data_IF_291773332495
#
_entry.id   IF_291773332495
#
_cell.length_a   1.000
_cell.length_b   1.000
_cell.length_c   1.000
_cell.angle_alpha   90.00
_cell.angle_beta   90.00
_cell.angle_gamma   90.00
#
_symmetry.space_group_name_H-M   'P 1'
#
loop_
_entity.id
_entity.type
_entity.pdbx_description
1 polymer ?
#
# COMPACT_ATOMS: atom_id res chain seq x y z
N UNK A 1 -37.39 34.14 -6.45
CA UNK A 1 -37.08 33.64 -5.51
C UNK A 1 -36.54 32.42 -5.77
N UNK A 2 -35.42 32.34 -6.02
CA UNK A 2 -34.69 30.90 -6.49
C UNK A 2 -33.84 30.22 -5.24
N UNK A 3 -34.04 29.39 -5.18
CA UNK A 3 -32.79 28.86 -4.00
C UNK A 3 -31.70 28.06 -4.87
N UNK A 4 -30.38 28.25 -4.36
CA UNK A 4 -29.18 27.70 -5.08
C UNK A 4 -29.05 26.16 -4.00
N UNK A 5 -29.80 25.14 -4.71
CA UNK A 5 -28.76 24.14 -4.28
C UNK A 5 -27.54 24.13 -4.33
N UNK A 6 -26.66 24.18 -2.85
CA UNK A 6 -25.52 23.63 -2.98
C UNK A 6 -25.26 22.57 -2.98
N UNK A 7 -24.75 21.93 -3.91
CA UNK A 7 -23.51 20.62 -4.24
C UNK A 7 -22.48 20.31 -3.60
N UNK A 8 -22.46 20.25 -2.17
CA UNK A 8 -21.47 19.61 -1.53
C UNK A 8 -21.35 17.63 -1.60
N UNK A 9 -20.92 17.74 -2.93
CA UNK A 9 -19.98 16.40 -2.78
C UNK A 9 -19.17 16.24 -2.37
N UNK A 10 -19.12 15.73 -0.73
CA UNK A 10 -18.20 15.04 -0.17
C UNK A 10 -16.87 14.27 -0.95
N UNK A 11 -16.02 14.91 -1.31
CA UNK A 11 -14.71 14.02 -1.59
C UNK A 11 -14.49 12.72 -0.05
N UNK A 12 -14.67 12.06 -0.92
CA UNK A 12 -14.61 10.39 -0.69
C UNK A 12 -13.10 10.70 -0.93
N UNK A 13 -12.03 10.68 -0.59
CA UNK A 13 -11.02 9.63 -0.38
C UNK A 13 -11.16 8.34 -0.18
N UNK A 14 -10.89 7.61 -0.96
CA UNK A 14 -10.44 6.12 -0.66
C UNK A 14 -9.00 5.80 0.03
N UNK A 15 -8.77 6.15 0.87
CA UNK A 15 -7.50 5.81 1.86
C UNK A 15 -7.15 4.40 1.69
N UNK A 16 -6.52 3.81 0.42
CA UNK A 16 -5.89 3.07 -0.19
C UNK A 16 -4.36 2.93 0.72
N UNK A 17 -4.39 2.43 1.35
CA UNK A 17 -2.86 2.07 2.07
C UNK A 17 -2.66 3.26 3.39
N UNK A 18 -3.59 3.79 3.98
CA UNK A 18 -3.06 4.49 5.27
C UNK A 18 -2.70 3.59 6.48
N UNK A 19 -1.14 3.60 6.08
CA UNK A 19 -0.43 2.84 7.43
C UNK A 19 -0.64 3.52 8.53
N UNK A 20 -1.29 2.98 9.45
CA UNK A 20 -1.64 3.89 11.07
C UNK A 20 -0.53 3.44 11.35
N UNK A 21 0.35 4.04 11.26
CA UNK A 21 1.46 4.27 12.40
C UNK A 21 1.35 4.32 13.35
N UNK A 22 0.69 3.91 14.73
CA UNK A 22 0.82 4.04 15.79
C UNK A 22 2.71 4.17 16.34
N UNK A 23 3.04 5.38 16.71
CA UNK A 23 4.30 5.54 16.96
C UNK A 23 4.51 4.79 18.58
N UNK A 24 4.81 3.58 19.01
CA UNK A 24 5.27 3.33 20.47
C UNK A 24 6.50 2.64 19.99
N UNK A 25 7.28 3.39 20.46
CA UNK A 25 8.75 3.76 20.68
C UNK A 25 9.14 2.57 22.02
N UNK A 26 9.32 1.37 21.35
CA UNK A 26 10.11 0.11 22.17
C UNK A 26 10.91 -0.58 21.15
N UNK A 27 12.43 0.17 21.60
CA UNK A 27 13.83 -0.17 21.58
C UNK A 27 13.77 -1.75 21.65
N UNK A 28 13.29 -2.64 20.35
CA UNK A 28 13.82 -3.89 20.45
C UNK A 28 15.00 -4.34 19.52
N UNK A 29 16.48 -4.52 20.01
CA UNK A 29 17.47 -5.11 19.28
C UNK A 29 16.89 -6.67 18.62
N UNK A 30 16.41 -6.32 17.20
CA UNK A 30 16.56 -7.23 16.14
C UNK A 30 17.42 -7.97 15.72
N UNK A 31 18.23 -8.48 15.99
CA UNK A 31 19.41 -9.40 15.29
C UNK A 31 19.15 -9.66 13.62
N UNK A 32 19.13 -8.70 12.90
CA UNK A 32 18.63 -8.99 11.30
C UNK A 32 19.82 -9.93 11.07
N UNK A 33 19.96 -11.20 10.05
CA UNK A 33 20.94 -11.37 9.20
C UNK A 33 20.98 -10.37 8.23
N UNK A 34 21.96 -9.53 8.47
CA UNK A 34 22.67 -8.68 7.65
C UNK A 34 22.97 -9.47 6.39
N UNK A 35 22.08 -8.49 5.35
CA UNK A 35 22.55 -8.46 3.59
C UNK A 35 23.03 -7.40 3.68
N UNK A 36 24.12 -7.64 3.09
CA UNK A 36 25.55 -6.35 2.89
C UNK A 36 24.57 -5.42 2.22
N UNK A 37 24.00 -4.10 2.50
CA UNK A 37 23.35 -2.99 2.05
C UNK A 37 24.57 -2.03 1.80
N UNK A 38 25.76 -2.31 2.15
CA UNK A 38 26.55 -1.22 2.60
C UNK A 38 27.48 -0.47 1.38
N UNK A 39 26.38 -0.40 -0.08
CA UNK A 39 26.63 0.76 -0.84
C UNK A 39 25.31 1.11 -1.54
N UNK A 40 24.48 1.12 -0.47
CA UNK A 40 23.34 1.77 -0.86
C UNK A 40 23.21 3.62 -0.99
N UNK A 41 23.08 4.36 -1.09
CA UNK A 41 22.68 5.74 -1.16
C UNK A 41 21.20 6.57 -1.06
N UNK A 42 21.67 7.10 0.31
CA UNK A 42 20.21 7.58 0.77
C UNK A 42 19.88 8.95 0.36
N UNK A 43 18.69 9.26 -0.02
CA UNK A 43 18.25 10.53 -0.32
C UNK A 43 16.77 10.80 -0.31
N UNK A 44 16.81 12.09 -0.53
CA UNK A 44 15.26 12.37 -0.01
C UNK A 44 14.53 12.21 -1.86
N UNK A 45 13.05 12.51 -1.43
CA UNK A 45 12.37 12.49 -2.88
C UNK A 45 12.65 13.38 -4.14
N UNK A 46 12.37 15.11 -3.06
CA UNK A 46 13.16 15.46 -4.33
C UNK A 46 14.49 15.65 -4.81
N UNK A 47 15.59 15.00 -4.33
CA UNK A 47 16.83 14.88 -4.64
C UNK A 47 16.91 13.79 -5.49
N UNK A 48 16.16 12.81 -5.27
CA UNK A 48 16.06 11.56 -6.56
C UNK A 48 15.36 12.25 -7.65
N UNK A 49 14.09 13.08 -7.65
CA UNK A 49 13.86 14.05 -8.74
C UNK A 49 14.92 14.67 -9.43
N UNK A 50 15.51 15.20 -8.74
CA UNK A 50 16.63 16.23 -9.36
C UNK A 50 17.54 15.68 -9.93
N UNK A 51 18.24 14.68 -9.61
CA UNK A 51 19.47 14.03 -9.80
C UNK A 51 18.51 13.37 -11.06
N UNK A 52 17.85 12.87 -11.83
CA UNK A 52 17.15 12.79 -12.99
C UNK A 52 16.84 10.93 -12.50
N UNK A 53 16.43 10.69 -11.44
CA UNK A 53 15.54 9.37 -11.07
C UNK A 53 14.97 8.97 -12.23
N UNK A 54 14.48 7.89 -12.28
CA UNK A 54 13.50 6.97 -13.64
C UNK A 54 12.59 8.07 -13.48
N UNK A 55 11.94 7.56 -14.60
CA UNK A 55 10.46 8.41 -15.42
C UNK A 55 9.35 7.68 -14.94
N UNK A 56 8.46 9.04 -14.51
CA UNK A 56 6.84 8.21 -14.23
C UNK A 56 6.58 7.56 -15.59
N UNK A 57 6.32 6.09 -15.27
CA UNK A 57 5.28 5.79 -16.28
C UNK A 57 3.52 5.86 -15.89
N UNK A 58 2.79 5.45 -17.10
CA UNK A 58 1.14 5.57 -16.18
C UNK A 58 1.18 4.11 -16.53
N UNK A 59 0.49 3.34 -15.46
CA UNK A 59 -0.14 2.02 -15.45
C UNK A 59 -1.43 2.12 -14.33
N UNK A 60 -1.74 0.86 -15.03
CA UNK A 60 -3.57 0.38 -14.39
C UNK A 60 -2.79 -0.39 -13.36
N UNK A 61 -4.18 -0.68 -12.31
CA UNK A 61 -4.09 -1.71 -11.13
C UNK A 61 -4.63 -3.21 -12.07
N UNK A 62 -4.39 -4.11 -11.55
CA UNK A 62 -5.34 -5.53 -12.42
C UNK A 62 -6.05 -5.30 -10.96
N UNK A 63 -6.52 -6.81 -11.83
CA UNK A 63 -8.04 -7.41 -10.65
C UNK A 63 -7.05 -8.63 -10.08
N UNK A 64 -7.04 -8.67 -8.79
CA UNK A 64 -6.23 -9.32 -7.99
C UNK A 64 -6.96 -10.03 -6.50
N UNK A 65 -6.61 -10.71 -5.82
CA UNK A 65 -7.61 -11.75 -4.51
C UNK A 65 -6.59 -11.56 -3.94
N UNK A 66 -7.54 -11.02 -2.55
CA UNK A 66 -6.70 -10.89 -1.04
C UNK A 66 -7.23 -11.47 -0.23
N UNK A 67 -7.14 -12.15 0.82
CA UNK A 67 -7.53 -12.95 2.15
C UNK A 67 -7.76 -11.91 2.94
N UNK A 68 -8.94 -11.92 3.52
CA UNK A 68 -9.48 -10.76 4.63
C UNK A 68 -10.21 -11.81 5.89
N UNK A 69 -9.33 -11.50 7.37
CA UNK A 69 -9.90 -11.46 8.35
C UNK A 69 -10.17 -11.24 9.37
N UNK A 70 -11.06 -11.00 9.97
CA UNK A 70 -11.27 -10.69 11.25
C UNK A 70 -11.16 -11.51 12.48
N UNK A 71 -10.67 -11.08 13.31
CA UNK A 71 -10.25 -11.63 14.91
C UNK A 71 -10.73 -12.07 15.48
N UNK A 72 -10.99 -13.16 16.64
CA UNK A 72 -11.77 -12.97 18.00
C UNK A 72 -10.58 -12.44 19.09
N UNK A 73 -9.60 -12.94 18.93
CA UNK A 73 -8.55 -12.37 19.88
C UNK A 73 -7.55 -11.31 19.60
N UNK A 74 -6.99 -10.98 20.50
CA UNK A 74 -5.82 -10.18 20.36
C UNK A 74 -4.65 -11.16 19.26
N UNK A 75 -4.27 -10.70 18.49
CA UNK A 75 -3.23 -12.09 17.30
C UNK A 75 -2.24 -10.72 16.24
N UNK A 76 -0.92 -11.11 16.59
CA UNK A 76 0.37 -10.67 16.01
C UNK A 76 0.92 -11.32 14.71
N UNK A 77 1.36 -10.58 13.67
CA UNK A 77 1.59 -11.18 12.62
C UNK A 77 3.26 -9.94 12.10
N UNK A 78 3.73 -11.10 11.14
CA UNK A 78 5.00 -10.09 10.65
C UNK A 78 4.66 -9.62 9.38
N UNK A 79 4.97 -8.36 9.07
CA UNK A 79 4.69 -7.93 7.67
C UNK A 79 6.80 -8.32 7.19
N UNK A 80 6.74 -9.01 6.12
CA UNK A 80 8.16 -8.97 6.15
C UNK A 80 8.84 -8.26 4.87
N UNK A 81 7.73 -7.89 4.38
CA UNK A 81 7.95 -6.72 3.12
C UNK A 81 8.27 -5.04 3.87
N UNK A 82 7.93 -4.69 5.20
CA UNK A 82 8.03 -3.62 6.39
C UNK A 82 8.71 -4.08 7.12
N UNK A 83 9.61 -5.06 7.33
CA UNK A 83 10.32 -5.40 8.27
C UNK A 83 9.33 -4.76 10.04
N UNK A 84 8.24 -5.29 10.22
CA UNK A 84 7.45 -4.77 10.55
C UNK A 84 6.56 -5.86 11.56
N UNK A 85 6.22 -5.78 12.86
CA UNK A 85 5.47 -6.54 13.50
C UNK A 85 4.52 -5.89 13.85
N UNK A 86 2.92 -6.37 13.38
CA UNK A 86 1.83 -5.68 13.80
C UNK A 86 0.79 -6.47 14.81
N UNK A 87 0.17 -5.74 15.74
CA UNK A 87 -0.77 -6.47 16.80
C UNK A 87 -2.02 -5.77 16.41
N UNK A 88 -2.90 -6.91 16.22
CA UNK A 88 -4.48 -6.39 15.66
C UNK A 88 -5.25 -6.60 16.68
N UNK A 89 -6.08 -5.94 17.50
CA UNK A 89 -6.99 -6.29 18.77
C UNK A 89 -8.07 -7.06 18.16
N UNK A 90 -9.03 -7.68 18.84
CA UNK A 90 -10.51 -7.61 18.52
C UNK A 90 -11.11 -6.65 19.11
N UNK A 91 -11.46 -5.65 18.14
CA UNK A 91 -12.14 -4.46 18.00
C UNK A 91 -13.50 -4.44 17.52
N UNK A 92 -13.46 -5.96 16.38
CA UNK A 92 -14.14 -5.36 16.00
C UNK A 92 -14.60 -4.72 14.20
N UNK A 93 -13.51 -4.00 13.93
CA UNK A 93 -13.38 -3.26 13.15
C UNK A 93 -11.89 -3.39 12.50
N UNK A 94 -11.50 -3.84 12.83
CA UNK A 94 -9.84 -3.92 12.86
C UNK A 94 -9.74 -5.78 11.58
N UNK A 95 -9.52 -5.61 10.09
CA UNK A 95 -9.07 -6.93 9.26
C UNK A 95 -7.62 -6.93 8.79
N UNK A 96 -7.20 -8.16 9.12
CA UNK A 96 -6.19 -8.77 8.66
C UNK A 96 -6.32 -9.05 6.88
N UNK A 97 -5.65 -8.53 6.15
CA UNK A 97 -5.13 -8.95 5.21
C UNK A 97 -4.13 -9.80 4.43
N UNK A 98 -3.99 -10.77 3.65
CA UNK A 98 -3.14 -11.07 3.05
C UNK A 98 -2.96 -11.15 1.63
N UNK A 99 -2.24 -10.40 0.93
CA UNK A 99 -2.20 -10.45 -0.43
C UNK A 99 -1.33 -11.77 -0.94
N UNK A 100 -1.01 -11.11 -2.64
CA UNK A 100 -0.84 -12.54 -3.33
C UNK A 100 0.96 -12.82 -3.26
N UNK A 101 1.54 -12.33 -2.73
CA UNK A 101 2.94 -12.56 -1.85
C UNK A 101 3.09 -13.74 -0.88
N UNK A 102 2.09 -13.00 -0.02
CA UNK A 102 1.85 -13.71 1.87
C UNK A 102 2.25 -12.81 2.15
N UNK A 103 2.63 -11.01 1.64
CA UNK A 103 2.34 -10.05 2.94
C UNK A 103 1.17 -10.06 3.59
N UNK A 104 1.51 -9.27 4.65
CA UNK A 104 -0.22 -9.03 5.60
C UNK A 104 0.59 -7.48 5.99
N UNK A 105 -1.42 -7.29 6.30
CA UNK A 105 -1.23 -5.67 6.81
C UNK A 105 -2.44 -5.49 7.16
N UNK A 106 -2.81 -4.56 8.27
CA UNK A 106 -3.95 -4.13 8.90
C UNK A 106 -5.27 -3.43 8.05
N UNK A 107 -6.02 -3.50 7.97
CA UNK A 107 -6.99 -2.23 7.62
C UNK A 107 -8.19 -1.82 8.57
N UNK A 108 -9.03 -1.00 8.37
CA UNK A 108 -10.76 -0.99 8.66
C UNK A 108 -11.60 -1.32 8.00
N UNK A 109 -12.39 -2.03 8.82
CA UNK A 109 -13.89 -2.85 7.93
C UNK A 109 -14.46 -2.03 7.17
N UNK A 110 -14.87 -1.11 7.47
CA UNK A 110 -14.87 0.14 6.27
C UNK A 110 -14.20 0.50 5.11
N UNK A 111 -13.22 0.44 5.10
CA UNK A 111 -12.24 0.77 4.12
C UNK A 111 -11.76 -0.55 3.40
N UNK A 112 -11.90 -1.87 4.09
CA UNK A 112 -12.22 -3.26 3.20
C UNK A 112 -13.51 -3.35 2.21
N UNK A 113 -14.87 -2.98 3.12
CA UNK A 113 -16.10 -2.76 2.21
C UNK A 113 -16.03 -2.18 0.90
N UNK A 114 -15.31 -1.04 1.04
CA UNK A 114 -15.77 -0.11 0.39
C UNK A 114 -14.83 -0.33 -1.07
N UNK A 115 -13.66 -0.90 -0.84
CA UNK A 115 -12.26 -0.89 -1.83
C UNK A 115 -12.10 -2.36 -2.72
N UNK A 116 -12.83 -3.22 -1.69
CA UNK A 116 -12.81 -4.86 -2.12
C UNK A 116 -14.44 -5.14 -2.75
N UNK A 117 -14.35 -5.97 -3.59
CA UNK A 117 -15.92 -6.92 -3.48
C UNK A 117 -15.79 -8.55 -3.32
N UNK A 118 -16.41 -9.13 -3.29
CA UNK A 118 -16.43 -10.60 -3.07
C UNK A 118 -16.22 -11.21 -4.69
N UNK A 119 -15.52 -12.27 -4.56
CA UNK A 119 -14.91 -12.90 -5.77
C UNK A 119 -16.00 -12.59 -7.45
N UNK A 120 -17.51 -13.57 -6.92
CA UNK A 120 -18.31 -12.70 -8.03
C UNK A 120 -18.70 -12.06 -8.46
N UNK A 121 -17.69 -10.51 -7.81
CA UNK A 121 -17.96 -9.41 -8.24
C UNK A 121 -19.45 -8.24 -7.27
N UNK A 122 -20.13 -8.64 -6.50
CA UNK A 122 -20.89 -8.11 -5.19
C UNK A 122 -20.22 -7.92 -4.57
N UNK A 123 -21.10 -6.91 -3.90
CA UNK A 123 -20.13 -5.88 -2.79
C UNK A 123 -20.14 -6.76 -1.39
N UNK A 124 -18.79 -6.56 -1.05
CA UNK A 124 -18.90 -6.96 0.27
C UNK A 124 -20.15 -6.11 1.96
N UNK A 125 -20.58 -6.71 2.39
CA UNK A 125 -20.91 -6.49 3.93
C UNK A 125 -20.12 -6.96 4.80
N UNK A 126 -20.90 -6.25 6.22
CA UNK A 126 -20.23 -6.66 7.66
C UNK A 126 -20.31 -7.83 8.00
N UNK A 127 -21.59 -8.88 7.14
CA UNK A 127 -21.81 -10.12 7.69
C UNK A 127 -20.60 -10.85 7.09
N UNK A 128 -20.40 -10.39 5.89
CA UNK A 128 -19.10 -11.28 5.53
C UNK A 128 -17.86 -11.84 6.47
N UNK A 129 -18.17 -10.65 6.91
CA UNK A 129 -16.90 -11.11 8.57
C UNK A 129 -17.44 -11.61 9.59
N UNK A 130 -19.02 -12.41 9.89
CA UNK A 130 -19.35 -12.86 10.85
C UNK A 130 -18.97 -13.83 11.53
N UNK A 131 -17.73 -14.38 10.87
CA UNK A 131 -16.87 -15.94 11.08
C UNK A 131 -15.92 -15.56 11.44
N UNK A 132 -15.25 -15.28 12.50
CA UNK A 132 -13.92 -14.90 12.94
C UNK A 132 -12.69 -15.92 13.27
N UNK A 133 -12.16 -15.50 13.15
CA UNK A 133 -10.63 -16.57 12.37
C UNK A 133 -10.40 -17.28 11.49
N UNK A 134 -11.07 -16.43 10.34
CA UNK A 134 -11.46 -17.30 9.04
C UNK A 134 -10.77 -16.53 7.92
N UNK A 135 -10.16 -16.53 7.07
CA UNK A 135 -9.73 -15.81 5.70
C UNK A 135 -10.79 -16.09 4.91
N UNK A 136 -11.24 -15.15 4.27
CA UNK A 136 -12.45 -15.42 2.56
C UNK A 136 -11.71 -14.08 1.52
N UNK A 137 -11.98 -14.78 0.77
CA UNK A 137 -11.19 -14.24 -0.48
C UNK A 137 -12.11 -12.93 -0.88
N UNK A 138 -11.41 -12.20 -0.82
CA UNK A 138 -12.03 -10.68 -1.85
C UNK A 138 -11.31 -10.05 -3.12
N UNK A 139 -11.87 -9.71 -3.95
CA UNK A 139 -11.69 -9.05 -5.31
C UNK A 139 -11.04 -8.08 -5.22
N UNK A 140 -9.99 -6.95 -5.27
CA UNK A 140 -9.72 -5.77 -5.61
C UNK A 140 -10.23 -6.03 -7.59
N UNK A 141 -11.02 -4.94 -7.38
CA UNK A 141 -11.02 -4.48 -9.53
C UNK A 141 -9.38 -3.69 -9.66
N UNK A 142 -10.04 -3.99 -11.36
CA UNK A 142 -8.91 -3.06 -11.99
C UNK A 142 -9.43 -1.90 -12.06
N UNK A 143 -8.12 -1.19 -12.12
CA UNK A 143 -8.46 0.39 -12.40
C UNK A 143 -7.08 0.98 -13.36
N UNK A 144 -7.23 0.65 -14.44
CA UNK A 144 -7.01 0.52 -15.61
C UNK A 144 -6.13 2.73 -15.71
N UNK A 145 -5.01 2.90 -16.36
CA UNK A 145 -4.42 3.75 -16.56
C UNK A 145 -4.41 4.82 -15.08
N UNK A 146 -4.62 4.76 -14.00
CA UNK A 146 -5.29 5.41 -13.10
C UNK A 146 -4.30 5.67 -12.23
N UNK A 147 -2.67 5.36 -12.17
CA UNK A 147 -1.94 5.52 -11.31
C UNK A 147 -0.61 5.99 -12.19
N UNK A 148 0.42 6.25 -11.67
CA UNK A 148 1.61 6.57 -12.01
C UNK A 148 2.77 6.06 -11.06
N UNK A 149 3.91 5.23 -11.53
CA UNK A 149 4.79 4.40 -10.73
C UNK A 149 6.32 4.56 -11.29
N UNK A 150 7.18 5.04 -10.57
CA UNK A 150 8.25 5.40 -10.65
C UNK A 150 9.35 4.15 -9.77
N UNK A 151 10.41 3.47 -10.74
CA UNK A 151 10.80 2.34 -10.41
C UNK A 151 12.26 3.01 -9.37
N UNK A 152 12.86 2.27 -8.42
CA UNK A 152 13.72 2.80 -7.18
C UNK A 152 14.51 1.84 -7.43
N UNK A 153 15.93 1.13 -8.46
CA UNK A 153 16.61 0.31 -8.27
C UNK A 153 17.68 0.66 -6.66
N UNK A 154 17.66 -1.01 -6.47
CA UNK A 154 17.88 -1.36 -5.05
C UNK A 154 19.54 -0.51 -4.42
N UNK A 155 20.13 0.00 -5.37
CA UNK A 155 21.23 0.71 -5.00
C UNK A 155 21.40 2.23 -4.10
N UNK A 156 19.89 2.20 -4.45
CA UNK A 156 19.38 3.63 -3.92
C UNK A 156 18.30 3.83 -2.73
N UNK A 157 17.86 4.05 -1.75
CA UNK A 157 16.80 4.14 -1.06
C UNK A 157 16.33 5.92 -0.77
N UNK A 158 14.80 5.92 -1.23
CA UNK A 158 14.59 7.20 -1.53
C UNK A 158 13.58 7.22 0.20
N UNK A 159 13.41 8.03 0.75
CA UNK A 159 12.56 8.76 1.55
C UNK A 159 11.85 9.72 1.11
N UNK A 160 10.12 9.44 1.42
CA UNK A 160 9.26 10.18 0.73
C UNK A 160 8.04 10.46 1.66
N UNK A 161 8.16 12.06 2.51
CA UNK A 161 7.51 12.23 3.28
C UNK A 161 5.89 12.54 2.62
N UNK A 162 5.17 12.33 3.23
CA UNK A 162 3.73 12.02 2.96
C UNK A 162 3.05 13.04 3.64
N UNK A 163 2.24 13.96 2.74
CA UNK A 163 1.24 14.83 3.44
C UNK A 163 0.40 14.73 4.60
N UNK A 164 -0.18 13.48 5.02
CA UNK A 164 -0.17 12.96 5.98
C UNK A 164 0.51 12.36 7.14
N UNK A 165 1.87 12.49 6.80
CA UNK A 165 2.77 12.73 7.81
C UNK A 165 3.48 11.69 8.02
N UNK A 166 3.48 10.53 7.56
CA UNK A 166 4.45 8.96 7.39
C UNK A 166 5.36 9.83 7.05
N UNK A 167 6.52 9.09 7.09
CA UNK A 167 7.84 8.61 6.00
C UNK A 167 8.03 7.47 6.08
N UNK A 168 7.95 7.05 4.37
CA UNK A 168 8.22 6.16 3.54
C UNK A 168 9.87 6.13 3.12
N UNK A 169 9.72 4.52 3.11
CA UNK A 169 11.34 4.61 2.75
C UNK A 169 11.40 3.39 1.45
N UNK A 170 12.03 3.25 0.30
CA UNK A 170 12.35 2.47 -0.47
C UNK A 170 13.45 1.47 -0.13
N UNK A 171 13.40 0.38 -0.52
CA UNK A 171 14.68 -0.39 -0.56
C UNK A 171 15.12 -0.96 0.95
N UNK A 172 14.25 -1.04 1.77
CA UNK A 172 14.58 -1.10 3.05
C UNK A 172 15.50 -2.43 3.62
N UNK A 173 16.51 -2.49 4.48
CA UNK A 173 16.87 -3.95 4.48
C UNK A 173 16.41 -4.53 5.21
N UNK A 174 16.56 -5.96 4.54
CA UNK A 174 15.85 -7.56 4.97
C UNK A 174 14.83 -7.54 4.51
N UNK A 175 13.79 -6.48 3.49
CA UNK A 175 12.66 -6.99 3.03
C UNK A 175 13.59 -7.61 1.72
N UNK A 176 12.48 -8.77 0.66
CA UNK A 176 12.42 -9.09 -0.48
C UNK A 176 12.05 -7.86 -1.17
N UNK A 177 13.00 -7.13 -2.17
CA UNK A 177 12.65 -6.26 -3.27
C UNK A 177 12.44 -6.55 -4.81
N UNK A 178 12.92 -7.87 -4.58
CA UNK A 178 13.52 -8.24 -6.58
C UNK A 178 14.62 -7.57 -6.39
N UNK A 179 14.24 -6.25 -7.94
CA UNK A 179 15.27 -5.54 -8.26
C UNK A 179 15.28 -4.12 -7.96
N UNK A 180 14.27 -3.91 -7.25
CA UNK A 180 14.02 -2.45 -6.57
C UNK A 180 12.41 -2.36 -6.33
N UNK A 181 12.17 -1.27 -5.43
CA UNK A 181 11.02 -0.99 -4.74
C UNK A 181 10.25 0.37 -6.14
N UNK A 182 9.27 0.16 -5.78
CA UNK A 182 8.58 1.78 -6.79
C UNK A 182 7.59 2.63 -5.76
N UNK A 183 7.68 3.94 -6.58
CA UNK A 183 6.92 4.76 -6.09
C UNK A 183 6.27 4.93 -6.94
N UNK A 184 4.85 5.02 -5.60
CA UNK A 184 3.72 5.09 -6.89
C UNK A 184 2.53 5.96 -6.24
N UNK A 185 1.87 7.16 -7.23
CA UNK A 185 0.45 7.64 -6.77
C UNK A 185 -0.25 7.91 -7.94
N UNK A 186 -1.45 8.43 -7.58
CA UNK A 186 -2.44 8.52 -8.51
C UNK A 186 -2.49 9.26 -9.28
N UNK A 187 -3.31 9.53 -10.84
CA UNK A 187 -3.14 9.88 -11.70
C UNK A 187 -3.84 11.35 -11.35
N UNK A 188 -3.39 12.15 -11.42
CA UNK A 188 -4.68 13.60 -10.99
C UNK A 188 -5.70 13.80 -12.28
N UNK A 189 -6.96 14.72 -11.66
CA UNK A 189 -7.62 14.84 -12.77
C UNK A 189 -7.54 14.97 -14.60
N UNK A 190 -5.79 16.04 -14.06
CA UNK A 190 -5.28 16.69 -14.94
C UNK A 190 -4.07 15.80 -15.84
N UNK A 191 -4.16 14.58 -15.28
CA UNK A 191 -3.52 13.52 -16.44
C UNK A 191 -2.17 13.20 -15.83
N UNK A 192 -1.43 13.85 -14.61
CA UNK A 192 -0.14 14.47 -14.39
C UNK A 192 0.07 13.60 -12.77
N UNK A 193 0.98 13.01 -12.26
CA UNK A 193 1.01 12.21 -10.83
C UNK A 193 0.40 12.98 -9.59
N UNK A 194 -0.27 12.21 -9.06
CA UNK A 194 -0.43 13.69 -7.97
C UNK A 194 0.74 12.93 -7.13
N UNK A 195 1.15 13.91 -6.41
CA UNK A 195 2.40 13.79 -5.75
C UNK A 195 2.06 13.98 -3.93
N UNK A 196 0.50 14.57 -4.02
CA UNK A 196 0.14 14.39 -2.49
C UNK A 196 -0.85 13.21 -1.89
N UNK A 197 -0.51 12.49 -3.03
CA UNK A 197 -1.22 10.86 -2.59
C UNK A 197 -0.12 10.21 -3.23
N UNK A 198 1.25 9.97 -1.87
CA UNK A 198 2.56 8.97 -2.68
C UNK A 198 2.08 7.51 -1.65
N UNK A 199 2.69 6.71 -2.12
CA UNK A 199 2.72 5.91 -1.20
C UNK A 199 4.79 4.61 -1.90
N UNK A 200 5.01 3.76 -1.21
CA UNK A 200 6.13 2.84 -1.85
C UNK A 200 5.14 1.35 -1.85
N UNK A 201 6.00 0.89 -2.95
CA UNK A 201 5.21 -0.80 -3.10
C UNK A 201 6.55 -1.39 -3.63
N UNK A 202 6.41 -2.45 -2.62
CA UNK A 202 7.86 -3.04 -3.03
C UNK A 202 7.52 -4.20 -3.93
N UNK A 203 9.41 -4.17 -4.81
CA UNK A 203 9.22 -4.56 -6.12
C UNK A 203 8.78 -6.07 -6.30
N UNK A 204 8.84 -6.83 -5.37
CA UNK A 204 8.26 -8.22 -5.26
C UNK A 204 6.86 -8.53 -5.33
N UNK A 205 6.03 -7.05 -4.85
CA UNK A 205 4.61 -7.00 -5.26
C UNK A 205 3.86 -6.25 -5.80
N UNK A 206 4.78 -4.94 -6.69
CA UNK A 206 4.38 -4.45 -8.22
C UNK A 206 3.77 -5.58 -8.70
N UNK A 207 4.52 -6.25 -9.38
CA UNK A 207 4.25 -6.54 -10.80
C UNK A 207 3.08 -7.52 -10.78
N UNK A 208 2.46 -7.43 -9.28
CA UNK A 208 1.95 -8.79 -8.94
C UNK A 208 0.00 -8.02 -8.69
N UNK A 209 0.31 -6.30 -8.83
CA UNK A 209 -0.65 -5.43 -8.47
C UNK A 209 -0.78 -4.96 -9.57
N UNK A 210 -0.40 -4.42 -10.45
CA UNK A 210 -0.23 -3.26 -11.49
C UNK A 210 0.32 -3.91 -12.96
N UNK A 211 0.08 -3.18 -13.97
CA UNK A 211 0.63 -3.43 -15.32
C UNK A 211 2.08 -3.05 -15.46
N UNK A 212 2.90 -3.93 -16.03
CA UNK A 212 4.05 -3.69 -16.52
C UNK A 212 4.44 -3.58 -17.45
N UNK A 213 3.58 -3.72 -18.63
CA UNK A 213 3.57 -4.07 -20.10
C UNK A 213 4.63 -2.68 -20.60
N UNK A 214 4.59 -1.38 -19.76
CA UNK A 214 5.36 -0.26 -20.29
C UNK A 214 6.49 0.28 -19.86
N UNK A 215 6.99 -0.87 -18.81
CA UNK A 215 8.32 -1.34 -18.22
C UNK A 215 9.41 -1.41 -19.80
N UNK A 216 9.82 -0.64 -20.61
CA UNK A 216 10.96 -0.73 -21.28
C UNK A 216 11.55 -1.65 -20.76
N UNK A 217 12.36 -2.68 -20.71
CA UNK A 217 13.82 -3.24 -20.37
C UNK A 217 14.41 -2.34 -21.03
#
# INVERSE_FOLDING_TARGET
MSAKRGDNLKKWLPALFGLLTLALSSSCAVTSKDKDFSGQTDMSFEEYLEKGGEKWFLTGKRAYTVQAMMVSKETSFNNELEVTDYNVNNDGVTVILKGAVGEMWASKLPNVISTYTRPDGSALSEDDFAVKDRYIDILALPEPDSYYAMYVPLSISVTVETEWGDVLHSNLPGAPHGEGDYIVCRASENGEPDLSDIWILNGAVFPKYYETDHISK
#
